data_IF_718958434344
#
_entry.id   IF_718958434344
#
_cell.length_a   1.000
_cell.length_b   1.000
_cell.length_c   1.000
_cell.angle_alpha   90.00
_cell.angle_beta   90.00
_cell.angle_gamma   90.00
#
_symmetry.space_group_name_H-M   'P 1'
#
loop_
_entity.id
_entity.type
_entity.pdbx_description
1 polymer ?
#
# COMPACT_ATOMS: atom_id res chain seq x y z
N UNK A 1 1.33 -31.00 -23.68
CA UNK A 1 0.77 -30.86 -22.26
C UNK A 1 1.23 -29.30 -21.94
N UNK A 2 -0.11 -28.48 -21.84
CA UNK A 2 -0.10 -27.25 -21.43
C UNK A 2 -0.13 -26.70 -20.00
N UNK A 3 0.94 -26.68 -19.36
CA UNK A 3 0.64 -26.45 -18.12
C UNK A 3 -0.32 -24.94 -18.37
N UNK A 4 -1.04 -24.48 -17.64
CA UNK A 4 -1.85 -23.61 -16.82
C UNK A 4 -0.97 -23.54 -15.99
N UNK A 5 0.31 -21.93 -16.89
CA UNK A 5 0.48 -21.34 -15.63
C UNK A 5 -0.28 -20.29 -14.70
N UNK A 6 -0.76 -20.82 -13.40
CA UNK A 6 -1.81 -19.64 -12.81
C UNK A 6 -0.15 -18.86 -12.69
N UNK A 7 -0.02 -17.50 -12.89
CA UNK A 7 0.60 -16.51 -12.65
C UNK A 7 0.53 -16.46 -10.82
N UNK A 8 1.67 -16.46 -10.29
CA UNK A 8 1.11 -16.41 -8.40
C UNK A 8 0.75 -14.89 -8.54
N UNK A 9 0.90 -13.53 -9.56
CA UNK A 9 0.62 -12.40 -8.94
C UNK A 9 -1.16 -12.16 -9.63
N UNK A 10 -1.85 -12.34 -8.42
CA UNK A 10 -3.16 -12.26 -8.86
C UNK A 10 -4.17 -11.82 -7.48
N UNK A 11 -5.00 -10.92 -7.54
CA UNK A 11 -5.83 -10.74 -6.53
C UNK A 11 -6.75 -11.77 -6.55
N UNK A 12 -7.29 -12.66 -5.13
CA UNK A 12 -7.90 -13.96 -5.05
C UNK A 12 -8.38 -13.75 -3.80
N UNK A 13 -9.36 -13.92 -3.64
CA UNK A 13 -10.03 -13.91 -1.94
C UNK A 13 -9.93 -14.90 -1.33
N UNK A 14 -9.69 -14.72 -0.36
CA UNK A 14 -9.27 -15.28 0.72
C UNK A 14 -10.13 -15.71 2.29
N UNK A 15 -10.08 -16.39 2.91
CA UNK A 15 -11.05 -16.31 4.08
C UNK A 15 -10.43 -15.99 5.53
N UNK A 16 -8.90 -15.54 5.16
CA UNK A 16 -7.92 -15.21 6.03
C UNK A 16 -6.60 -14.24 5.51
N UNK A 17 -7.17 -13.75 5.39
CA UNK A 17 -6.26 -12.63 4.25
C UNK A 17 -4.97 -12.50 5.16
N UNK A 18 -5.24 -12.09 6.46
CA UNK A 18 -4.08 -11.78 7.59
C UNK A 18 -3.57 -13.25 7.73
N UNK A 19 -3.95 -14.21 8.23
CA UNK A 19 -2.98 -15.32 7.96
C UNK A 19 -2.30 -15.53 6.69
N UNK A 20 -2.44 -15.12 5.69
CA UNK A 20 -1.66 -16.10 4.63
C UNK A 20 -0.42 -14.63 4.91
N UNK A 21 -0.59 -13.52 5.28
CA UNK A 21 0.17 -12.22 5.67
C UNK A 21 0.90 -12.80 6.61
N UNK A 22 0.69 -13.41 7.85
CA UNK A 22 1.32 -13.80 8.85
C UNK A 22 2.36 -15.10 8.27
N UNK A 23 1.48 -16.19 7.27
CA UNK A 23 2.56 -17.08 6.77
C UNK A 23 3.51 -16.52 5.60
N UNK A 24 3.53 -15.63 4.88
CA UNK A 24 4.07 -15.20 4.20
C UNK A 24 5.04 -14.09 4.67
N UNK A 25 5.11 -13.36 5.68
CA UNK A 25 6.70 -13.22 6.72
C UNK A 25 7.23 -14.37 7.41
N UNK A 26 6.34 -15.67 7.63
CA UNK A 26 7.27 -16.45 8.30
C UNK A 26 7.91 -17.20 7.08
N UNK A 27 7.94 -17.35 6.06
CA UNK A 27 8.40 -17.54 4.99
C UNK A 27 9.54 -17.17 4.41
N UNK A 28 9.49 -15.81 4.55
CA UNK A 28 10.14 -14.61 4.16
C UNK A 28 11.57 -14.65 5.02
N UNK A 29 11.53 -15.15 6.37
CA UNK A 29 12.55 -15.02 7.58
C UNK A 29 13.11 -16.63 7.18
N UNK A 30 12.50 -18.01 6.61
CA UNK A 30 13.35 -18.90 6.90
C UNK A 30 13.82 -18.91 5.47
N UNK A 31 13.68 -18.36 4.55
CA UNK A 31 13.84 -18.38 3.12
C UNK A 31 15.29 -16.82 3.09
N UNK A 32 15.10 -16.14 4.51
CA UNK A 32 16.37 -14.84 3.55
C UNK A 32 15.71 -13.98 2.50
N UNK A 33 14.51 -13.73 2.57
CA UNK A 33 14.17 -13.05 0.97
C UNK A 33 13.14 -11.65 2.29
N UNK A 34 12.97 -10.81 1.41
CA UNK A 34 12.01 -9.49 2.15
C UNK A 34 10.76 -10.09 1.90
N UNK A 35 9.80 -9.22 2.84
CA UNK A 35 8.36 -9.68 2.67
C UNK A 35 8.15 -8.49 1.30
N UNK A 36 7.39 -9.14 0.28
CA UNK A 36 6.29 -8.28 -0.28
C UNK A 36 4.70 -8.46 0.09
N UNK A 37 3.87 -7.27 0.56
CA UNK A 37 2.38 -7.59 0.62
C UNK A 37 1.92 -6.79 -0.40
N UNK A 38 1.25 -7.22 -1.42
CA UNK A 38 0.77 -6.19 -2.44
C UNK A 38 -1.37 -6.35 -2.20
N UNK A 39 -1.52 -5.14 -1.80
CA UNK A 39 -2.88 -5.35 -1.39
C UNK A 39 -3.40 -4.37 -2.36
N UNK A 40 -4.98 -5.04 -3.15
CA UNK A 40 -5.27 -4.85 -4.30
C UNK A 40 -6.49 -5.26 -4.61
N UNK A 41 -6.94 -5.08 -5.96
CA UNK A 41 -8.46 -5.42 -5.97
C UNK A 41 -8.79 -6.01 -7.76
N UNK A 42 -9.18 -7.02 -8.09
CA UNK A 42 -9.31 -7.19 -9.68
C UNK A 42 -10.01 -6.42 -10.64
N UNK A 43 -10.87 -5.14 -9.96
CA UNK A 43 -12.02 -4.38 -10.34
C UNK A 43 -11.02 -3.34 -11.04
N UNK A 44 -9.62 -3.19 -10.04
CA UNK A 44 -8.97 -2.14 -9.99
C UNK A 44 -7.74 -2.31 -11.70
N UNK A 45 -7.96 -1.30 -12.27
CA UNK A 45 -6.95 -0.80 -13.03
C UNK A 45 -5.57 -0.78 -12.84
N UNK A 46 -5.06 -0.03 -12.02
CA UNK A 46 -4.14 0.31 -11.61
C UNK A 46 -3.38 -1.59 -10.52
N UNK A 47 -4.75 -1.90 -10.26
CA UNK A 47 -4.16 -3.04 -9.56
C UNK A 47 -3.74 -4.46 -10.19
N UNK A 48 -4.26 -4.37 -11.41
CA UNK A 48 -4.45 -5.60 -12.60
C UNK A 48 -2.88 -5.18 -13.64
N UNK A 49 -3.06 -3.85 -13.81
CA UNK A 49 -1.92 -3.02 -14.06
C UNK A 49 -0.48 -4.00 -13.83
N UNK A 50 -0.78 -3.71 -12.20
CA UNK A 50 0.61 -4.32 -11.47
C UNK A 50 0.82 -5.72 -11.76
N UNK A 51 -0.12 -6.56 -11.60
CA UNK A 51 -0.06 -8.20 -12.01
C UNK A 51 0.49 -8.15 -12.95
N UNK A 52 0.23 -7.73 -13.90
CA UNK A 52 0.81 -8.03 -15.56
C UNK A 52 2.23 -7.65 -15.43
N UNK A 53 2.16 -6.39 -15.04
CA UNK A 53 4.17 -6.43 -14.78
C UNK A 53 4.59 -7.18 -13.64
N UNK A 54 4.21 -7.70 -12.96
CA UNK A 54 4.91 -8.86 -11.95
C UNK A 54 5.28 -10.17 -12.95
N UNK A 55 4.05 -10.13 -13.70
CA UNK A 55 4.16 -11.55 -14.44
C UNK A 55 5.20 -11.63 -15.91
N UNK A 56 5.67 -10.18 -15.83
CA UNK A 56 6.41 -10.18 -16.74
C UNK A 56 7.83 -10.82 -16.50
N UNK A 57 8.54 -11.54 -17.26
CA UNK A 57 9.66 -12.41 -16.89
C UNK A 57 11.15 -11.37 -16.34
N UNK A 58 11.37 -10.43 -16.72
CA UNK A 58 12.23 -9.67 -15.84
C UNK A 58 11.76 -9.09 -14.40
N UNK A 59 10.29 -8.95 -14.06
CA UNK A 59 10.06 -8.42 -12.99
C UNK A 59 10.03 -9.81 -12.03
N UNK A 60 9.58 -11.37 -12.41
CA UNK A 60 9.56 -12.32 -12.45
C UNK A 60 10.42 -12.80 -11.37
N UNK A 61 11.80 -12.31 -12.44
CA UNK A 61 12.84 -13.07 -11.81
C UNK A 61 13.27 -12.42 -10.46
N UNK A 62 13.37 -11.05 -10.45
CA UNK A 62 13.44 -10.36 -9.38
C UNK A 62 12.95 -10.71 -8.28
N UNK A 63 11.56 -10.60 -8.13
CA UNK A 63 10.50 -11.27 -7.44
C UNK A 63 10.96 -12.55 -6.72
N UNK A 64 11.57 -13.61 -7.37
CA UNK A 64 11.13 -14.67 -6.83
C UNK A 64 12.84 -15.06 -6.15
N UNK A 65 13.89 -14.16 -6.72
CA UNK A 65 14.65 -14.09 -6.38
C UNK A 65 14.86 -13.45 -4.60
N UNK A 66 14.51 -12.47 -4.72
CA UNK A 66 14.38 -11.76 -3.75
C UNK A 66 13.08 -11.63 -2.66
N UNK A 67 12.16 -11.68 -3.07
CA UNK A 67 10.60 -11.38 -2.13
C UNK A 67 9.87 -12.49 -2.18
N UNK A 68 9.27 -13.05 -0.65
CA UNK A 68 8.59 -13.70 -0.22
C UNK A 68 7.28 -12.94 -1.08
N UNK A 69 6.23 -13.11 -1.59
CA UNK A 69 5.41 -11.95 -2.30
C UNK A 69 3.96 -12.60 -1.83
N UNK A 70 2.88 -11.54 -1.56
CA UNK A 70 1.62 -12.09 -1.38
C UNK A 70 0.62 -11.29 -1.49
N UNK A 71 0.04 -11.67 -2.68
CA UNK A 71 -1.27 -10.70 -2.72
C UNK A 71 -2.31 -10.92 -2.02
N UNK A 72 -3.42 -9.82 -1.46
CA UNK A 72 -4.34 -9.58 -0.70
C UNK A 72 -4.96 -8.80 -1.40
N UNK A 73 -6.40 -9.66 -1.42
CA UNK A 73 -7.92 -9.05 -2.22
C UNK A 73 -8.37 -8.23 -1.42
N UNK A 74 -8.74 -6.87 -1.74
CA UNK A 74 -9.36 -6.06 -0.67
C UNK A 74 -10.98 -5.98 -0.91
N UNK A 75 -11.18 -6.92 -1.78
CA UNK A 75 -13.20 -6.88 -2.18
C UNK A 75 -13.31 -5.43 -2.66
N UNK A 76 -14.88 -5.15 -2.53
CA UNK A 76 -15.12 -4.08 -3.27
C UNK A 76 -14.89 -2.99 -1.49
N UNK A 77 -13.46 -2.75 -1.15
CA UNK A 77 -12.61 -1.47 -0.18
C UNK A 77 -13.30 -2.30 1.21
N UNK A 78 -12.56 -3.18 2.02
CA UNK A 78 -13.46 -3.88 2.58
C UNK A 78 -11.73 -3.79 3.61
N UNK A 79 -12.46 -3.51 5.26
CA UNK A 79 -11.59 -3.34 6.04
C UNK A 79 -10.46 -3.95 6.24
N UNK A 80 -9.17 -4.37 5.67
CA UNK A 80 -7.59 -4.53 5.91
C UNK A 80 -6.95 -4.28 6.85
N UNK A 81 -7.58 -2.92 7.38
CA UNK A 81 -6.20 -2.43 8.06
C UNK A 81 -5.86 -3.04 9.32
N UNK A 82 -5.82 -4.62 9.52
CA UNK A 82 -5.17 -5.13 10.72
C UNK A 82 -4.09 -5.65 9.78
N UNK A 83 -3.93 -5.84 8.57
CA UNK A 83 -2.63 -6.36 7.44
C UNK A 83 -1.86 -4.94 7.69
N UNK A 84 -2.43 -3.99 7.03
CA UNK A 84 -0.95 -2.71 7.53
C UNK A 84 -0.78 -2.09 8.74
N UNK A 85 -1.46 -2.53 9.35
CA UNK A 85 -1.04 -1.87 10.72
C UNK A 85 -0.11 -2.87 11.71
N UNK A 86 -0.02 -4.11 11.28
CA UNK A 86 0.83 -5.05 11.43
C UNK A 86 2.24 -4.37 11.34
N UNK A 87 2.60 -4.01 9.71
CA UNK A 87 3.31 -3.13 10.05
C UNK A 87 3.69 -1.91 9.65
N UNK A 88 2.87 -1.13 11.12
CA UNK A 88 2.86 0.65 11.57
C UNK A 88 2.53 1.25 10.12
N UNK A 89 1.53 0.91 9.36
CA UNK A 89 0.90 1.72 8.34
C UNK A 89 -0.47 1.52 8.80
N UNK A 90 -0.79 3.09 8.66
CA UNK A 90 -2.74 3.10 9.31
C UNK A 90 -3.42 2.58 8.52
N UNK A 91 -3.49 2.85 7.17
CA UNK A 91 -4.18 2.03 6.38
C UNK A 91 -4.00 1.74 4.64
N UNK A 92 -4.65 1.29 3.82
CA UNK A 92 -4.21 1.18 2.42
C UNK A 92 -5.02 2.39 1.95
N UNK A 93 -3.84 3.55 1.09
CA UNK A 93 -4.96 5.04 0.85
C UNK A 93 -4.94 4.69 -0.88
N UNK A 94 -4.38 3.56 -1.42
CA UNK A 94 -4.89 3.38 -3.26
C UNK A 94 -4.95 1.51 -3.42
N UNK A 95 -5.43 1.35 -4.61
CA UNK A 95 -5.35 -0.02 -4.85
C UNK A 95 -4.87 0.34 -5.73
N UNK A 96 -3.34 -0.35 -6.45
CA UNK A 96 -2.46 -0.89 -5.11
C UNK A 96 -2.10 -0.51 -4.07
N UNK A 97 -1.96 -1.20 -2.93
CA UNK A 97 -0.92 -0.54 -2.09
C UNK A 97 0.16 -1.93 -1.87
N UNK A 98 1.13 -1.64 -1.67
CA UNK A 98 2.10 -2.40 -1.96
C UNK A 98 3.59 -2.06 -1.08
N UNK A 99 3.76 -3.12 -0.41
CA UNK A 99 4.57 -2.81 1.18
C UNK A 99 5.92 -3.75 0.86
N UNK A 100 6.87 -2.94 1.02
CA UNK A 100 7.84 -4.00 1.20
C UNK A 100 8.63 -3.64 2.82
N UNK A 101 8.67 -5.11 3.16
CA UNK A 101 9.06 -5.15 4.54
C UNK A 101 10.15 -6.55 5.00
N UNK A 102 10.84 -6.00 5.84
CA UNK A 102 12.33 -6.39 6.21
C UNK A 102 11.32 -7.22 7.14
N UNK A 103 11.33 -8.74 7.21
CA UNK A 103 10.28 -9.60 7.79
C UNK A 103 10.49 -9.81 9.28
N UNK A 104 12.27 -9.64 9.67
CA UNK A 104 12.58 -10.05 10.98
C UNK A 104 11.86 -9.08 12.22
N UNK A 105 12.11 -7.78 11.57
CA UNK A 105 11.42 -6.26 11.90
C UNK A 105 10.38 -6.05 12.19
N UNK A 106 9.38 -6.70 11.06
CA UNK A 106 8.57 -6.31 10.36
C UNK A 106 8.70 -4.35 9.62
N UNK A 107 9.87 -3.80 9.91
CA UNK A 107 10.06 -2.55 9.32
C UNK A 107 10.02 -2.87 8.21
N UNK A 108 8.76 -1.60 7.46
CA UNK A 108 8.27 -1.27 6.29
C UNK A 108 9.75 -0.45 4.98
N UNK A 109 9.96 -0.50 4.50
CA UNK A 109 11.34 -0.26 3.79
C UNK A 109 10.89 0.38 2.61
N UNK A 110 9.78 0.82 2.47
CA UNK A 110 9.37 1.49 1.19
C UNK A 110 8.13 2.27 1.83
N UNK A 111 8.24 2.75 2.92
CA UNK A 111 7.31 3.77 3.58
C UNK A 111 7.15 5.16 2.89
N UNK A 112 8.33 5.41 2.91
CA UNK A 112 8.27 7.34 2.29
C UNK A 112 8.19 6.79 0.84
N UNK A 113 7.57 5.60 0.00
CA UNK A 113 7.40 6.24 -1.45
C UNK A 113 6.73 5.30 -1.86
N UNK A 114 5.60 4.73 -0.95
CA UNK A 114 4.58 4.04 -1.29
C UNK A 114 3.48 4.45 -1.88
N UNK A 115 3.45 5.92 -1.97
CA UNK A 115 2.13 6.51 -2.80
C UNK A 115 2.18 6.44 -4.43
N UNK A 116 3.51 6.37 -5.08
CA UNK A 116 4.13 5.46 -6.29
C UNK A 116 2.91 5.07 -6.55
N UNK A 117 2.36 4.20 -6.04
CA UNK A 117 1.42 2.87 -6.62
C UNK A 117 0.53 3.05 -6.62
N UNK A 118 -0.50 4.23 -6.64
CA UNK A 118 -1.67 4.74 -6.69
C UNK A 118 -1.61 4.83 -8.27
N UNK A 119 -0.62 4.94 -8.86
CA UNK A 119 -1.10 4.95 -10.67
C UNK A 119 0.27 3.70 -11.23
N UNK A 120 -0.16 2.28 -10.56
CA UNK A 120 1.32 1.46 -11.09
C UNK A 120 0.75 1.38 -12.35
N UNK A 121 -0.45 1.60 -13.11
CA UNK A 121 -0.37 0.65 -14.34
C UNK A 121 0.29 1.42 -15.27
N UNK A 122 0.45 2.53 -14.79
CA UNK A 122 1.01 3.79 -15.94
C UNK A 122 2.92 4.08 -15.66
N UNK A 123 3.27 3.49 -14.49
CA UNK A 123 4.90 2.91 -14.45
C UNK A 123 5.28 2.15 -15.51
N UNK A 124 6.30 2.65 -15.74
CA UNK A 124 7.09 2.03 -16.56
C UNK A 124 7.63 0.74 -16.43
N UNK A 125 8.26 -0.39 -17.27
CA UNK A 125 9.03 -1.54 -16.83
C UNK A 125 10.05 -1.22 -15.91
N UNK A 126 10.86 -0.51 -16.61
CA UNK A 126 12.64 0.00 -16.09
C UNK A 126 12.22 0.66 -14.45
N UNK A 127 10.99 1.37 -14.45
CA UNK A 127 11.21 2.16 -12.82
C UNK A 127 10.89 0.92 -11.97
N UNK A 128 9.77 -0.32 -12.37
CA UNK A 128 9.43 -1.43 -11.53
C UNK A 128 11.20 -2.29 -11.30
N UNK A 129 11.64 -2.50 -12.23
CA UNK A 129 12.66 -2.95 -12.15
C UNK A 129 13.46 -2.21 -10.99
N UNK A 130 14.03 -1.19 -11.49
CA UNK A 130 14.73 -0.34 -10.41
C UNK A 130 13.92 -0.16 -8.87
N UNK A 131 12.82 -0.18 -9.16
CA UNK A 131 12.47 0.29 -7.74
C UNK A 131 12.42 -1.39 -6.54
N UNK A 132 12.19 -2.35 -7.44
CA UNK A 132 12.27 -3.15 -6.37
C UNK A 132 13.52 -4.30 -6.27
N UNK A 133 14.57 -3.91 -7.23
CA UNK A 133 15.93 -4.48 -7.23
C UNK A 133 16.54 -3.39 -5.81
N UNK A 134 16.38 -1.92 -5.46
CA UNK A 134 17.07 -1.16 -4.73
C UNK A 134 16.72 -1.66 -3.27
N UNK A 135 15.50 -2.55 -2.93
CA UNK A 135 15.60 -3.11 -1.28
C UNK A 135 16.26 -4.30 -0.86
N UNK A 136 16.94 -4.92 -1.43
CA UNK A 136 17.46 -6.35 -1.47
C UNK A 136 18.97 -6.03 -1.49
N UNK A 137 18.99 -4.80 -2.29
CA UNK A 137 20.67 -4.02 -1.95
C UNK A 137 20.94 -3.21 -1.21
N UNK A 138 19.98 -2.91 -0.31
CA UNK A 138 20.06 -2.10 1.04
C UNK A 138 21.28 -2.65 2.00
N UNK A 139 22.17 -1.70 2.34
CA UNK A 139 22.88 -2.19 3.68
C UNK A 139 22.17 -2.10 4.73
N UNK A 140 22.92 -2.45 5.96
CA UNK A 140 22.47 -3.01 6.82
C UNK A 140 22.11 -1.43 7.64
N UNK A 141 23.35 -0.67 7.99
CA UNK A 141 22.88 0.80 8.17
C UNK A 141 21.39 1.62 7.53
N UNK A 142 21.21 0.95 6.19
CA UNK A 142 20.02 2.02 5.64
C UNK A 142 19.02 1.15 6.10
N UNK A 143 18.69 -0.34 6.28
CA UNK A 143 17.69 -0.75 7.05
C UNK A 143 17.45 -0.40 8.18
N UNK A 144 18.31 0.18 9.43
CA UNK A 144 18.74 0.41 10.67
C UNK A 144 17.83 1.56 11.04
N UNK A 145 18.41 2.22 9.96
CA UNK A 145 17.11 3.24 10.17
C UNK A 145 15.74 3.26 9.56
N UNK A 146 15.16 2.76 8.80
CA UNK A 146 13.67 1.97 9.14
C UNK A 146 13.46 1.14 9.91
N UNK A 147 14.14 0.41 10.42
CA UNK A 147 13.80 -0.50 11.69
C UNK A 147 13.79 0.28 12.96
N UNK A 148 14.60 1.21 13.01
CA UNK A 148 14.36 2.52 14.51
C UNK A 148 13.14 3.45 14.02
N UNK A 149 13.14 3.36 12.40
CA UNK A 149 11.99 4.67 12.43
C UNK A 149 10.66 4.38 13.01
N UNK A 150 10.01 5.53 14.22
CA UNK A 150 8.87 5.78 14.77
C UNK A 150 7.75 6.91 14.31
N UNK A 151 6.86 6.86 14.17
CA UNK A 151 6.09 8.31 14.23
C UNK A 151 5.99 8.59 15.75
N UNK A 152 6.07 9.94 16.07
CA UNK A 152 5.36 10.68 17.41
C UNK A 152 4.23 9.81 18.26
N UNK A 153 3.92 10.08 19.36
CA UNK A 153 2.15 9.84 19.67
C UNK A 153 1.78 10.30 19.05
N UNK A 154 1.33 11.37 18.89
CA UNK A 154 0.56 12.74 18.62
C UNK A 154 0.45 12.59 16.84
N UNK A 155 1.58 11.84 15.97
CA UNK A 155 1.14 11.38 14.50
C UNK A 155 0.52 10.35 14.65
N UNK A 156 0.89 9.42 15.57
CA UNK A 156 0.42 8.16 15.39
C UNK A 156 -1.35 7.73 15.65
N UNK A 157 -1.68 9.22 16.82
CA UNK A 157 -2.67 9.48 17.26
C UNK A 157 -3.98 9.85 15.95
N UNK A 158 -2.98 10.72 15.35
CA UNK A 158 -3.85 11.51 13.99
C UNK A 158 -4.19 9.88 13.31
N UNK A 159 -2.87 9.80 13.03
CA UNK A 159 -2.96 8.52 11.97
C UNK A 159 -4.22 7.86 11.53
N UNK A 160 -4.46 7.30 13.39
CA UNK A 160 -5.24 6.39 13.42
C UNK A 160 -6.34 6.79 12.74
N UNK A 161 -7.06 8.19 13.71
CA UNK A 161 -7.84 9.01 13.70
C UNK A 161 -8.33 9.31 12.34
N UNK A 162 -7.54 9.47 11.26
CA UNK A 162 -7.75 10.12 9.73
C UNK A 162 -7.71 8.28 9.00
N UNK A 163 -7.25 7.24 9.30
CA UNK A 163 -7.08 6.38 8.71
C UNK A 163 -8.85 5.41 9.28
N UNK A 164 -9.42 5.58 10.69
CA UNK A 164 -10.54 5.22 11.01
C UNK A 164 -11.74 6.11 9.92
N UNK A 165 -11.56 7.37 9.68
CA UNK A 165 -12.41 8.10 8.73
C UNK A 165 -12.22 7.93 7.37
N UNK A 166 -11.23 7.59 7.00
CA UNK A 166 -11.10 6.50 5.54
C UNK A 166 -11.79 5.24 5.08
N UNK A 167 -11.43 4.92 6.23
CA UNK A 167 -12.30 3.50 5.71
C UNK A 167 -13.63 3.54 6.04
N UNK A 168 -14.34 4.53 6.75
CA UNK A 168 -15.69 4.99 7.30
C UNK A 168 -16.15 5.53 5.76
N UNK A 169 -15.23 6.40 4.73
CA UNK A 169 -16.06 6.77 3.42
C UNK A 169 -15.35 5.35 2.52
N UNK A 170 -14.28 4.32 2.71
CA UNK A 170 -14.63 3.09 2.02
C UNK A 170 -15.63 2.34 2.52
N UNK A 171 -16.36 2.48 3.62
CA UNK A 171 -17.90 1.17 3.94
C UNK A 171 -18.87 1.87 3.26
N UNK A 172 -18.91 3.23 3.36
CA UNK A 172 -20.20 4.31 2.13
C UNK A 172 -19.75 3.75 0.87
N UNK A 173 -18.75 3.43 0.44
CA UNK A 173 -18.11 3.51 -1.17
C UNK A 173 -18.44 1.74 -1.71
N UNK A 174 -18.05 1.33 -0.46
CA UNK A 174 -17.93 -0.16 -0.93
C UNK A 174 -19.26 -0.87 -1.77
N UNK A 175 -20.02 -0.74 -1.02
CA UNK A 175 -21.59 -1.17 -1.54
C UNK A 175 -21.98 -0.29 -2.85
N UNK A 176 -21.90 0.76 -2.69
CA UNK A 176 -21.75 1.53 -4.34
C UNK A 176 -21.15 0.98 -5.68
N UNK A 177 -19.56 0.64 -5.16
CA UNK A 177 -19.31 0.12 -6.14
C UNK A 177 -19.33 -1.50 -6.19
N UNK A 178 -19.57 -2.13 -5.39
CA UNK A 178 -20.11 -3.44 -6.13
C UNK A 178 -21.56 -3.42 -6.87
N UNK A 179 -22.50 -2.70 -6.66
CA UNK A 179 -23.24 -2.05 -7.72
C UNK A 179 -22.94 -1.81 -9.18
N UNK A 180 -22.03 -0.88 -9.24
CA UNK A 180 -21.13 -0.36 -10.36
C UNK A 180 -20.95 -1.60 -11.21
N UNK A 181 -19.94 -2.38 -10.33
CA UNK A 181 -19.23 -3.68 -10.99
C UNK A 181 -20.21 -4.79 -11.12
N UNK A 182 -21.71 -4.78 -10.77
CA UNK A 182 -22.81 -5.81 -11.58
C UNK A 182 -23.32 -5.10 -12.19
N UNK A 183 -23.10 -3.84 -12.76
CA UNK A 183 -23.31 -3.30 -14.12
C UNK A 183 -24.63 -2.18 -13.65
N UNK A 184 -25.11 -1.65 -12.76
CA UNK A 184 -25.79 -0.99 -12.40
C UNK A 184 -24.87 0.54 -11.41
N UNK A 185 -24.46 1.29 -11.93
CA UNK A 185 -23.82 2.31 -11.30
C UNK A 185 -24.89 3.20 -10.59
N UNK A 186 -24.41 3.64 -9.60
CA UNK A 186 -25.09 4.30 -8.57
C UNK A 186 -25.00 6.03 -8.71
N UNK A 187 -26.08 6.96 -8.92
CA UNK A 187 -25.79 8.28 -9.06
C UNK A 187 -24.79 8.67 -7.88
N UNK A 188 -24.44 9.82 -8.30
CA UNK A 188 -23.11 10.78 -6.97
C UNK A 188 -22.43 9.46 -6.66
N UNK A 189 -21.88 8.29 -7.10
CA UNK A 189 -20.91 7.44 -6.54
C UNK A 189 -19.66 8.12 -7.04
N UNK A 190 -19.68 8.75 -8.59
CA UNK A 190 -18.14 9.37 -9.06
C UNK A 190 -18.12 10.40 -8.04
N UNK A 191 -18.76 11.43 -7.36
CA UNK A 191 -18.56 11.94 -6.89
C UNK A 191 -18.23 12.06 -5.76
N UNK A 192 -18.38 10.91 -4.95
CA UNK A 192 -18.32 10.45 -3.23
C UNK A 192 -16.96 9.66 -3.77
N UNK A 193 -16.23 8.68 -5.03
CA UNK A 193 -15.01 8.75 -5.38
C UNK A 193 -14.57 9.56 -5.43
N UNK A 194 -14.28 11.18 -6.50
CA UNK A 194 -13.36 11.77 -6.09
C UNK A 194 -13.16 13.06 -5.25
N UNK A 195 -14.47 12.47 -3.96
CA UNK A 195 -14.25 13.38 -2.73
C UNK A 195 -13.49 12.34 -1.56
N UNK A 196 -13.16 11.06 -1.76
CA UNK A 196 -12.88 10.35 -1.10
C UNK A 196 -11.33 10.28 -1.59
N UNK A 197 -11.04 10.27 -3.03
CA UNK A 197 -9.55 10.24 -3.64
C UNK A 197 -8.84 11.06 -3.07
N UNK A 198 -9.15 12.51 -3.51
CA UNK A 198 -8.58 13.80 -2.98
C UNK A 198 -8.23 13.70 -1.62
N UNK A 199 -8.94 13.37 -0.51
CA UNK A 199 -8.68 13.23 0.98
C UNK A 199 -7.53 12.01 1.09
N UNK A 200 -8.09 10.99 0.40
CA UNK A 200 -6.89 10.04 1.01
C UNK A 200 -5.49 10.19 0.27
N UNK A 201 -5.45 10.81 -1.15
CA UNK A 201 -4.38 11.38 -1.73
C UNK A 201 -3.32 12.38 -1.22
N UNK A 202 -3.99 13.52 -0.33
CA UNK A 202 -3.54 14.17 0.48
C UNK A 202 -3.03 13.88 1.77
N UNK A 203 -3.79 13.14 2.70
CA UNK A 203 -3.53 12.52 3.32
C UNK A 203 -2.16 11.31 3.34
N UNK A 204 -1.93 10.56 2.74
CA UNK A 204 -0.95 10.04 2.29
C UNK A 204 0.56 10.92 1.89
N UNK A 205 0.44 11.61 0.39
CA UNK A 205 1.54 12.67 0.61
C UNK A 205 1.79 13.15 1.67
N UNK A 206 0.90 13.82 2.61
CA UNK A 206 1.85 14.38 4.48
C UNK A 206 2.40 13.08 4.61
N UNK A 207 1.76 12.03 4.83
CA UNK A 207 2.44 10.76 5.86
C UNK A 207 3.84 10.56 5.51
N UNK A 208 3.54 10.44 3.72
CA UNK A 208 5.15 10.36 3.07
C UNK A 208 6.34 11.57 3.20
N UNK A 209 5.63 12.33 3.22
CA UNK A 209 6.88 13.87 3.45
C UNK A 209 7.01 13.71 4.91
N UNK A 210 6.45 13.50 6.05
CA UNK A 210 7.05 13.06 7.33
C UNK A 210 7.78 12.31 7.09
N UNK A 211 7.82 11.02 6.65
CA UNK A 211 8.71 10.13 6.91
C UNK A 211 9.66 10.29 6.54
N UNK A 212 10.01 10.94 4.86
CA UNK A 212 10.87 11.41 4.56
C UNK A 212 11.86 12.13 5.65
N UNK A 213 11.13 13.35 5.80
CA UNK A 213 12.10 14.35 7.08
C UNK A 213 12.41 13.57 8.16
N UNK A 214 11.76 12.63 8.77
CA UNK A 214 12.31 11.63 9.48
C UNK A 214 13.40 10.98 9.77
N UNK A 215 13.44 10.48 7.82
CA UNK A 215 14.19 9.36 8.06
C UNK A 215 15.93 10.08 7.36
N UNK A 216 15.66 11.63 6.91
CA UNK A 216 16.83 12.67 6.60
C UNK A 216 16.85 13.86 7.02
N UNK A 217 17.28 13.89 7.87
CA UNK A 217 16.76 15.74 8.56
C UNK A 217 17.56 16.79 8.11
N UNK A 218 18.64 16.15 7.78
CA UNK A 218 19.81 17.09 6.98
C UNK A 218 20.12 17.45 5.54
N UNK A 219 19.09 16.28 5.00
CA UNK A 219 19.18 16.05 3.31
C UNK A 219 18.72 17.39 2.46
N UNK A 220 18.00 18.42 2.87
CA UNK A 220 17.25 19.54 2.24
C UNK A 220 18.37 20.48 2.39
N UNK A 221 18.58 21.12 0.80
CA UNK A 221 19.14 22.41 0.89
C UNK A 221 18.10 23.46 0.83
N UNK A 222 17.37 23.52 1.91
CA UNK A 222 16.07 24.15 2.25
C UNK A 222 15.79 24.36 3.81
N UNK A 223 14.54 24.98 4.15
CA UNK A 223 13.39 25.02 5.23
C UNK A 223 12.75 23.03 5.35
N UNK A 224 13.59 22.32 6.10
CA UNK A 224 13.15 21.05 6.32
C UNK A 224 12.12 21.43 7.54
N UNK A 225 10.68 21.86 7.26
CA UNK A 225 9.66 21.72 8.32
C UNK A 225 8.83 20.44 7.99
N UNK A 226 8.71 19.85 8.91
CA UNK A 226 7.34 18.62 8.68
C UNK A 226 6.10 19.25 8.41
N UNK A 227 5.41 18.63 7.46
CA UNK A 227 4.29 18.84 7.27
C UNK A 227 3.30 19.09 8.58
N UNK A 228 2.77 19.94 8.67
CA UNK A 228 1.62 20.23 9.55
C UNK A 228 0.84 19.33 9.54
N UNK A 229 -0.05 18.44 11.24
CA UNK A 229 -1.11 17.85 11.10
C UNK A 229 -2.45 18.25 10.92
N UNK A 230 -2.51 18.45 9.58
CA UNK A 230 -3.95 19.27 8.98
C UNK A 230 -5.48 18.51 9.74
N UNK A 231 -5.82 19.65 9.76
CA UNK A 231 -7.74 19.61 9.95
C UNK A 231 -8.04 19.13 8.55
N UNK A 232 -8.87 18.48 8.54
CA UNK A 232 -10.03 18.06 6.90
C UNK A 232 -10.98 18.55 7.34
N UNK A 233 -11.32 19.08 6.49
CA UNK A 233 -13.19 19.28 6.10
C UNK A 233 -13.79 17.99 6.41
N UNK A 234 -15.20 17.93 6.80
CA UNK A 234 -16.03 16.89 6.71
C UNK A 234 -16.30 16.39 4.94
N UNK A 235 -16.49 15.13 4.87
CA UNK A 235 -17.00 14.73 3.67
C UNK A 235 -18.30 15.20 3.34
N UNK A 236 -18.89 15.68 1.88
CA UNK A 236 -20.22 15.63 1.87
C UNK A 236 -21.33 15.50 2.64
N UNK A 237 -21.37 14.04 3.03
CA UNK A 237 -22.41 13.04 3.59
C UNK A 237 -21.84 12.95 4.96
N UNK A 238 -20.70 13.43 5.32
CA UNK A 238 -20.68 13.59 7.27
C UNK A 238 -21.81 14.87 7.73
N UNK A 239 -22.21 15.38 6.93
CA UNK A 239 -22.85 16.38 7.19
C UNK A 239 -24.18 16.41 7.31
N UNK A 240 -24.86 15.84 8.31
CA UNK A 240 -26.34 15.32 8.63
C UNK A 240 -26.33 15.21 10.29
#
# INVERSE_FOLDING_TARGET
MSTQDTTPYAYISSPSPYQDVVSAQQSAVKQDKLLLVVLGAQWCHDSTGLAERFSTKEMDLILRAHYETVFVDVGTLEDRRNITERFDYPIYYATPTVMVIEPQSGALLNRASMDIWGRADSIPLAEYMAYFSRFPAMTTSQKAKLIHWKATEEERAYNKKQAARLQAAYDTLGPLLAQDLAGNTPDGLNSLWKETKKFRTELQKVLVKRTEITLDPEGGNGVNTKPALRHYHPFSWERN
#
